data_IF_447197194457
#
_entry.id   IF_447197194457
#
_cell.length_a   1.000
_cell.length_b   1.000
_cell.length_c   1.000
_cell.angle_alpha   90.00
_cell.angle_beta   90.00
_cell.angle_gamma   90.00
#
_symmetry.space_group_name_H-M   'P 1'
#
loop_
_entity.id
_entity.type
_entity.pdbx_description
1 polymer ?
#
# COMPACT_ATOMS: atom_id res chain seq x y z
N UNK A 1 16.73 89.67 1.80
CA UNK A 1 16.28 88.35 0.33
C UNK A 1 16.86 87.05 0.26
N UNK A 2 15.96 86.09 1.05
CA UNK A 2 14.75 85.29 1.02
C UNK A 2 14.69 84.47 -0.67
N UNK A 3 14.68 83.22 -0.81
CA UNK A 3 14.42 82.61 -1.92
C UNK A 3 15.52 81.78 -2.55
N UNK A 4 15.40 80.28 -3.31
CA UNK A 4 14.82 79.53 -3.38
C UNK A 4 15.51 78.31 -4.11
N UNK A 5 15.24 77.27 -3.93
CA UNK A 5 15.42 76.53 -4.96
C UNK A 5 15.74 74.61 -4.21
N UNK A 6 14.78 74.50 -3.27
CA UNK A 6 13.74 73.15 -4.38
C UNK A 6 14.48 71.55 -4.50
N UNK A 7 14.11 71.56 -3.39
CA UNK A 7 13.63 69.64 -3.58
C UNK A 7 13.21 68.70 -4.27
N UNK A 8 14.04 67.54 -4.97
CA UNK A 8 13.27 66.62 -5.04
C UNK A 8 14.04 64.84 -4.78
N UNK A 9 13.57 64.32 -3.48
CA UNK A 9 13.55 63.00 -2.99
C UNK A 9 12.45 62.45 -3.79
N UNK A 10 12.98 61.90 -4.93
CA UNK A 10 12.15 60.60 -5.54
C UNK A 10 12.00 59.30 -4.79
N UNK A 11 11.11 59.25 -3.83
CA UNK A 11 11.25 58.11 -3.04
C UNK A 11 9.62 57.15 -3.54
N UNK A 12 11.01 55.77 -4.04
CA UNK A 12 10.56 54.53 -4.01
C UNK A 12 9.65 53.91 -2.86
N UNK A 13 8.50 54.09 -3.21
CA UNK A 13 7.39 54.01 -1.73
C UNK A 13 7.34 52.50 -2.27
N UNK A 14 8.19 51.88 -1.65
CA UNK A 14 8.05 49.86 -1.92
C UNK A 14 6.69 48.96 -1.45
N UNK A 15 5.73 49.34 -2.60
CA UNK A 15 4.39 48.46 -1.49
C UNK A 15 4.80 47.00 -1.04
N UNK A 16 4.60 47.08 0.43
CA UNK A 16 4.75 45.86 0.92
C UNK A 16 3.74 45.55 0.72
N UNK A 17 3.64 43.55 0.49
CA UNK A 17 2.19 42.93 0.02
C UNK A 17 1.80 42.72 0.97
N UNK A 18 0.68 42.17 1.61
CA UNK A 18 -0.47 42.01 2.44
C UNK A 18 0.28 40.84 2.78
N UNK A 19 0.59 39.84 3.87
CA UNK A 19 0.84 38.51 4.52
C UNK A 19 -0.18 37.02 3.58
N UNK A 20 -1.47 37.77 3.20
CA UNK A 20 -2.43 36.75 1.86
C UNK A 20 -1.44 36.78 0.20
N UNK A 21 -0.89 38.26 0.03
CA UNK A 21 -0.62 38.54 -1.02
C UNK A 21 1.03 37.76 -1.47
N UNK A 22 1.90 37.75 -0.39
CA UNK A 22 2.86 37.26 -0.16
C UNK A 22 2.82 35.92 0.28
N UNK A 23 1.68 35.48 0.97
CA UNK A 23 2.03 33.81 0.59
C UNK A 23 1.51 33.28 -1.13
N UNK A 24 0.79 33.79 -1.20
CA UNK A 24 0.20 33.84 -2.56
C UNK A 24 1.23 33.86 -3.87
N UNK A 25 2.30 34.62 -4.01
CA UNK A 25 3.24 34.87 -4.74
C UNK A 25 4.14 33.99 -4.10
N UNK A 26 4.72 33.73 -3.14
CA UNK A 26 5.83 32.35 -2.52
C UNK A 26 4.92 31.39 -3.32
N UNK A 27 3.50 31.15 -2.67
CA UNK A 27 3.28 29.23 -3.51
C UNK A 27 3.48 29.45 -4.84
N UNK A 28 3.01 30.74 -5.69
CA UNK A 28 2.94 30.56 -7.25
C UNK A 28 4.75 30.78 -7.57
N UNK A 29 5.60 31.27 -6.70
CA UNK A 29 6.47 31.38 -7.95
C UNK A 29 7.38 29.86 -7.04
N UNK A 30 7.09 29.09 -6.10
CA UNK A 30 7.90 28.07 -5.60
C UNK A 30 7.37 27.11 -6.18
N UNK A 31 5.79 27.20 -6.74
CA UNK A 31 5.68 25.67 -7.35
C UNK A 31 4.92 24.33 -6.45
N UNK A 32 5.12 24.41 -5.23
CA UNK A 32 4.82 23.60 -4.62
C UNK A 32 4.46 23.76 -3.25
N UNK A 33 3.87 22.91 -2.31
CA UNK A 33 3.65 22.97 -0.83
C UNK A 33 4.56 23.19 -0.28
N UNK A 34 4.25 24.29 0.46
CA UNK A 34 5.37 24.72 1.82
C UNK A 34 4.51 25.12 3.49
N UNK A 35 5.20 24.94 4.37
CA UNK A 35 5.28 25.15 5.78
C UNK A 35 4.26 26.86 5.77
N UNK A 36 3.81 27.20 6.55
CA UNK A 36 3.67 28.70 6.84
C UNK A 36 5.12 28.97 7.43
N UNK A 37 6.10 28.32 7.87
CA UNK A 37 7.01 28.81 8.65
C UNK A 37 8.21 29.22 7.10
N UNK A 38 7.83 27.90 5.96
CA UNK A 38 8.43 28.47 5.09
C UNK A 38 8.66 29.43 4.25
N UNK A 39 6.79 29.82 3.94
CA UNK A 39 5.87 30.68 3.24
C UNK A 39 6.27 31.97 4.26
N UNK A 40 6.39 31.93 5.46
CA UNK A 40 7.41 33.76 5.93
C UNK A 40 8.50 33.78 5.41
N UNK A 41 9.33 32.59 6.34
CA UNK A 41 10.51 33.27 6.25
C UNK A 41 11.19 33.45 4.65
N UNK A 42 10.42 32.81 3.25
CA UNK A 42 11.11 33.38 1.85
C UNK A 42 9.94 34.31 1.22
N UNK A 43 9.02 34.88 2.16
CA UNK A 43 8.49 35.97 2.22
C UNK A 43 9.53 37.12 2.82
N UNK A 44 9.81 37.38 3.93
CA UNK A 44 10.57 37.87 4.47
C UNK A 44 12.08 38.16 3.54
N UNK A 45 12.25 37.28 3.50
CA UNK A 45 13.93 37.04 2.62
C UNK A 45 13.86 37.58 1.32
N UNK A 46 12.55 37.81 0.82
CA UNK A 46 12.10 37.99 -0.80
C UNK A 46 11.68 39.88 -0.59
N UNK A 47 12.24 40.41 0.41
CA UNK A 47 11.60 41.17 0.98
C UNK A 47 9.79 41.84 0.66
N UNK A 48 9.31 40.88 0.66
CA UNK A 48 7.79 40.41 0.02
C UNK A 48 6.70 41.25 1.07
N UNK A 49 7.13 40.92 2.16
CA UNK A 49 6.60 41.31 3.78
C UNK A 49 7.80 42.29 4.96
N UNK A 50 7.27 43.09 5.67
CA UNK A 50 8.38 43.62 6.70
C UNK A 50 7.38 42.72 7.81
N UNK A 51 7.69 42.90 9.05
CA UNK A 51 7.32 42.52 10.57
C UNK A 51 7.73 42.77 11.45
N UNK A 52 7.19 43.40 11.96
CA UNK A 52 7.67 44.12 13.36
C UNK A 52 7.22 42.79 14.42
N UNK A 53 6.52 42.45 14.51
CA UNK A 53 6.33 41.29 15.65
C UNK A 53 6.80 39.84 15.74
N UNK A 54 6.56 39.67 17.07
CA UNK A 54 7.80 38.21 17.34
C UNK A 54 7.71 37.43 16.78
N UNK A 55 6.29 36.71 16.12
CA UNK A 55 5.54 36.07 15.50
C UNK A 55 5.12 35.80 14.29
N UNK A 56 6.07 36.30 13.05
CA UNK A 56 5.49 36.69 11.78
C UNK A 56 4.59 35.61 11.02
N UNK A 57 5.03 34.17 11.61
CA UNK A 57 4.44 32.60 11.04
C UNK A 57 2.74 32.63 11.67
N UNK A 58 3.03 33.04 12.70
CA UNK A 58 1.53 32.73 13.10
C UNK A 58 0.87 33.47 12.29
N UNK A 59 1.24 34.81 12.32
CA UNK A 59 0.05 35.76 11.48
C UNK A 59 -0.04 35.30 10.24
N UNK A 60 1.11 34.55 9.61
CA UNK A 60 1.02 34.21 8.28
C UNK A 60 -0.25 33.16 8.35
N UNK A 61 -0.21 32.32 8.99
CA UNK A 61 -0.90 31.20 8.98
C UNK A 61 -2.21 31.41 9.48
N UNK A 62 -2.43 32.26 10.54
CA UNK A 62 -3.83 32.85 10.44
C UNK A 62 -4.61 33.80 9.75
N UNK A 63 -4.02 34.15 8.80
CA UNK A 63 -4.55 34.91 7.76
C UNK A 63 -4.83 34.14 6.88
N UNK A 64 -4.09 33.01 6.24
CA UNK A 64 -4.09 31.67 5.15
C UNK A 64 -5.60 30.99 5.97
N UNK A 65 -5.64 30.99 7.14
CA UNK A 65 -6.63 29.92 7.74
C UNK A 65 -8.09 30.85 7.34
N UNK A 66 -7.32 32.15 7.78
CA UNK A 66 -9.00 32.47 8.22
C UNK A 66 -9.49 32.76 6.21
N UNK A 67 -9.05 33.21 5.29
CA UNK A 67 -9.20 33.14 4.17
C UNK A 67 -10.15 32.41 3.57
N UNK A 68 -9.60 30.71 3.77
CA UNK A 68 -10.10 29.41 3.62
C UNK A 68 -11.33 29.16 4.24
N UNK A 69 -11.58 29.39 5.66
CA UNK A 69 -12.19 29.43 6.22
C UNK A 69 -14.10 30.60 5.61
N UNK A 70 -13.35 31.67 5.14
CA UNK A 70 -14.51 32.74 4.63
C UNK A 70 -14.82 32.39 2.83
N UNK A 71 -14.18 31.57 2.69
CA UNK A 71 -14.49 31.85 1.30
C UNK A 71 -14.52 30.71 0.45
N UNK A 72 -14.27 29.05 1.32
CA UNK A 72 -14.66 27.87 1.04
C UNK A 72 -13.44 27.68 -0.16
N UNK A 73 -14.51 27.26 -1.37
CA UNK A 73 -13.80 27.28 -2.61
C UNK A 73 -13.36 28.19 -3.23
N UNK A 74 -13.53 28.89 -3.04
CA UNK A 74 -13.39 30.33 -3.35
C UNK A 74 -11.80 31.10 -2.77
N UNK A 75 -11.40 30.64 -2.21
CA UNK A 75 -10.11 30.31 -1.43
C UNK A 75 -9.39 30.03 -2.51
N UNK A 76 -7.85 30.89 -2.73
CA UNK A 76 -6.80 30.66 -3.65
C UNK A 76 -6.08 29.62 -2.98
N UNK A 77 -6.49 29.66 -1.66
CA UNK A 77 -5.12 28.57 -0.84
C UNK A 77 -6.19 27.45 -0.60
N UNK A 78 -5.57 25.94 -0.68
CA UNK A 78 -5.63 24.86 -0.13
C UNK A 78 -4.71 24.38 1.05
N UNK A 79 -5.41 23.82 1.78
CA UNK A 79 -4.94 22.62 2.78
C UNK A 79 -3.99 21.18 2.48
N UNK A 80 -3.04 21.46 2.01
CA UNK A 80 -2.45 20.01 1.32
C UNK A 80 -1.73 18.74 2.62
N UNK A 81 -1.49 19.06 3.61
CA UNK A 81 -0.67 18.36 4.94
C UNK A 81 -1.32 19.26 6.00
N UNK A 82 -0.58 18.87 7.12
CA UNK A 82 -0.58 19.01 8.66
C UNK A 82 0.48 20.68 8.16
N UNK A 83 -0.22 21.77 8.37
CA UNK A 83 0.41 22.89 8.66
C UNK A 83 1.12 22.99 6.79
N UNK A 84 1.16 22.70 5.95
CA UNK A 84 1.41 23.05 4.42
C UNK A 84 -0.04 23.16 4.00
N UNK A 85 0.34 24.39 2.87
CA UNK A 85 -0.67 25.45 1.84
C UNK A 85 0.32 25.00 0.42
N UNK A 86 -0.99 24.62 -0.12
CA UNK A 86 -0.94 25.05 -1.32
C UNK A 86 -2.00 25.93 -2.64
N UNK A 87 -1.84 26.20 -3.54
CA UNK A 87 -2.47 26.95 -4.14
C UNK A 87 -3.49 26.34 -5.25
N UNK A 88 -4.99 26.45 -5.50
CA UNK A 88 -5.84 25.80 -5.95
C UNK A 88 -5.65 26.31 -7.91
N UNK A 89 -4.99 27.39 -7.99
CA UNK A 89 -4.85 27.50 -9.57
C UNK A 89 -3.27 26.40 -10.12
N UNK A 90 -2.72 25.63 -9.28
CA UNK A 90 -1.73 25.00 -10.01
C UNK A 90 -1.82 24.07 -10.85
N UNK A 91 -1.75 24.71 -12.18
CA UNK A 91 -2.09 23.60 -13.57
C UNK A 91 -0.96 22.49 -12.93
N UNK A 92 -1.67 21.49 -12.57
CA UNK A 92 -1.06 20.33 -12.91
C UNK A 92 0.09 20.31 -13.95
N UNK A 93 1.07 19.56 -14.59
CA UNK A 93 1.71 19.97 -15.70
C UNK A 93 1.03 18.95 -16.71
N UNK A 94 0.79 18.57 -18.09
CA UNK A 94 0.50 18.33 -18.69
C UNK A 94 0.92 16.37 -17.99
N UNK A 95 0.00 15.87 -18.39
CA UNK A 95 0.64 14.52 -18.84
C UNK A 95 1.16 14.04 -19.43
N UNK A 96 2.47 13.51 -19.30
CA UNK A 96 3.84 13.72 -20.02
C UNK A 96 4.30 11.97 -19.81
N UNK A 97 2.99 10.90 -20.22
CA UNK A 97 3.94 9.83 -20.08
C UNK A 97 4.12 9.34 -21.29
N UNK A 98 5.59 8.38 -20.96
CA UNK A 98 5.72 7.66 -22.59
C UNK A 98 4.46 6.66 -22.91
N UNK A 99 3.57 6.96 -24.00
CA UNK A 99 2.57 5.18 -24.21
C UNK A 99 3.56 3.93 -23.76
N UNK A 100 2.11 3.21 -23.60
CA UNK A 100 2.09 1.66 -23.16
C UNK A 100 3.36 1.52 -21.76
N UNK A 101 3.59 2.46 -20.96
CA UNK A 101 4.59 1.88 -19.74
C UNK A 101 3.40 2.37 -18.41
N UNK A 102 3.71 1.56 -17.51
CA UNK A 102 2.99 1.44 -16.06
C UNK A 102 2.46 2.40 -15.71
N UNK A 103 3.09 3.53 -16.09
CA UNK A 103 2.60 5.00 -14.72
C UNK A 103 1.71 5.64 -16.36
N UNK A 104 1.39 5.47 -17.77
CA UNK A 104 0.45 6.29 -18.61
C UNK A 104 -0.84 5.09 -18.48
N UNK A 105 -0.17 3.78 -18.18
CA UNK A 105 -1.47 2.93 -18.35
C UNK A 105 -2.21 3.32 -16.81
N UNK A 106 -1.35 3.75 -15.55
CA UNK A 106 -2.05 4.32 -14.64
C UNK A 106 -2.98 5.09 -14.59
N UNK A 107 -2.28 6.03 -14.98
CA UNK A 107 -2.83 7.61 -14.92
C UNK A 107 -4.29 7.55 -16.32
N UNK A 108 -4.25 6.75 -17.09
CA UNK A 108 -5.50 6.72 -17.61
C UNK A 108 -6.50 5.66 -17.22
N UNK A 109 -5.96 4.75 -16.92
CA UNK A 109 -7.29 3.71 -15.57
C UNK A 109 -7.53 4.73 -14.79
N UNK A 110 -6.64 5.34 -13.78
CA UNK A 110 -7.34 6.36 -12.61
C UNK A 110 -7.83 6.97 -13.59
N UNK A 111 -8.17 8.18 -14.35
CA UNK A 111 -8.28 9.09 -14.76
C UNK A 111 -9.77 8.82 -15.78
N UNK A 112 -9.87 7.61 -15.85
CA UNK A 112 -11.24 7.35 -16.63
C UNK A 112 -11.93 6.48 -15.98
N UNK A 113 -12.06 5.86 -14.52
CA UNK A 113 -12.52 5.36 -13.59
C UNK A 113 -13.07 6.51 -12.87
N UNK A 114 -12.54 7.57 -12.45
CA UNK A 114 -12.39 8.67 -11.56
C UNK A 114 -12.76 8.67 -10.00
N UNK A 115 -11.88 6.87 -9.46
CA UNK A 115 -12.27 6.87 -8.34
C UNK A 115 -10.62 6.55 -7.95
N UNK A 116 -10.11 6.46 -6.70
CA UNK A 116 -8.63 6.14 -5.74
C UNK A 116 -9.16 4.24 -6.08
N UNK A 117 -8.25 3.42 -6.41
CA UNK A 117 -8.01 2.29 -7.20
C UNK A 117 -6.32 1.49 -6.04
N UNK A 118 -6.61 0.09 -5.88
CA UNK A 118 -5.14 -0.48 -5.05
C UNK A 118 -4.88 -0.76 -6.30
N UNK A 119 -3.26 -0.87 -6.46
CA UNK A 119 -2.49 -1.32 -7.16
C UNK A 119 -2.98 -2.79 -7.82
N UNK A 120 -3.24 -3.46 -7.52
CA UNK A 120 -3.51 -5.09 -7.91
C UNK A 120 -5.11 -4.55 -8.69
N UNK A 121 -5.88 -3.66 -8.44
CA UNK A 121 -6.98 -3.47 -8.98
C UNK A 121 -6.62 -2.54 -10.82
N UNK A 122 -5.61 -1.65 -10.43
CA UNK A 122 -5.01 -0.90 -11.69
C UNK A 122 -4.86 -1.52 -12.55
N UNK A 123 -4.00 -2.99 -12.16
CA UNK A 123 -3.07 -4.14 -12.84
C UNK A 123 -4.20 -4.87 -13.32
N UNK A 124 -5.06 -5.51 -12.60
CA UNK A 124 -6.11 -6.48 -13.41
C UNK A 124 -6.57 -5.86 -14.30
N UNK A 125 -6.74 -4.44 -14.40
CA UNK A 125 -7.42 -3.74 -14.84
C UNK A 125 -7.08 -3.44 -16.55
N UNK A 126 -5.43 -3.13 -15.96
CA UNK A 126 -4.52 -3.40 -17.27
C UNK A 126 -4.50 -4.27 -18.13
N UNK A 127 -4.64 -5.72 -17.75
CA UNK A 127 -3.83 -6.55 -17.84
C UNK A 127 -5.50 -7.26 -19.02
N UNK A 128 -6.46 -6.79 -18.39
CA UNK A 128 -7.55 -7.35 -18.58
C UNK A 128 -8.30 -6.35 -19.93
N UNK A 129 -7.79 -5.04 -20.00
CA UNK A 129 -8.00 -4.49 -21.20
C UNK A 129 -6.64 -4.83 -22.11
N UNK A 130 -5.56 -5.12 -22.05
CA UNK A 130 -4.98 -5.39 -22.97
C UNK A 130 -4.00 -3.67 -23.11
N UNK A 131 -4.19 -3.27 -22.08
CA UNK A 131 -3.70 -1.87 -22.09
C UNK A 131 -2.33 -2.16 -21.81
N UNK A 132 -1.42 -3.00 -21.29
CA UNK A 132 -0.39 -3.14 -20.58
C UNK A 132 0.35 -4.49 -21.04
N UNK A 133 1.46 -5.23 -21.51
CA UNK A 133 1.83 -6.21 -22.03
C UNK A 133 2.98 -6.45 -20.86
N UNK A 134 3.12 -7.70 -20.22
CA UNK A 134 4.45 -7.65 -19.20
C UNK A 134 4.88 -9.40 -19.26
N UNK A 135 6.18 -9.18 -19.68
CA UNK A 135 6.98 -10.63 -19.29
C UNK A 135 6.92 -11.12 -18.25
N UNK A 136 7.32 -10.68 -17.35
CA UNK A 136 7.50 -10.91 -15.44
C UNK A 136 6.42 -11.20 -15.00
N UNK A 137 6.61 -12.31 -13.88
CA UNK A 137 5.55 -12.85 -13.45
C UNK A 137 5.17 -11.70 -12.20
N UNK A 138 5.01 -11.04 -12.06
CA UNK A 138 4.74 -9.84 -11.15
C UNK A 138 4.86 -8.19 -11.27
N UNK A 139 3.63 -8.30 -12.09
CA UNK A 139 3.19 -6.81 -12.85
C UNK A 139 2.42 -6.25 -11.71
N UNK A 140 1.61 -6.86 -10.64
CA UNK A 140 1.34 -5.74 -9.69
C UNK A 140 2.19 -5.23 -8.93
N UNK A 141 3.11 -5.89 -8.38
CA UNK A 141 4.29 -5.65 -7.66
C UNK A 141 5.45 -4.11 -8.49
N UNK A 142 5.77 -4.81 -9.98
CA UNK A 142 6.40 -3.15 -10.95
C UNK A 142 5.44 -2.37 -10.94
N UNK A 143 3.90 -2.03 -11.14
CA UNK A 143 3.09 -1.59 -11.45
C UNK A 143 3.39 -0.36 -9.99
N UNK A 144 3.30 -1.12 -8.87
CA UNK A 144 2.93 -0.57 -7.16
C UNK A 144 4.53 0.21 -7.26
N UNK A 145 5.95 -0.42 -7.65
CA UNK A 145 7.27 0.18 -7.43
C UNK A 145 7.40 1.52 -8.85
N UNK A 146 6.97 1.59 -9.91
CA UNK A 146 6.72 2.78 -10.48
C UNK A 146 6.13 4.07 -10.15
N UNK A 147 5.00 3.77 -9.34
CA UNK A 147 3.92 4.46 -8.88
C UNK A 147 4.29 5.14 -7.85
N UNK A 148 5.12 4.51 -6.83
CA UNK A 148 5.55 4.74 -5.51
C UNK A 148 7.03 5.83 -5.97
N UNK A 149 7.97 5.38 -7.13
CA UNK A 149 9.14 5.76 -7.40
C UNK A 149 8.69 7.27 -8.04
N UNK A 150 7.41 7.11 -8.87
CA UNK A 150 7.35 8.93 -9.36
C UNK A 150 7.02 9.24 -8.24
N UNK A 151 6.33 9.52 -7.21
CA UNK A 151 5.72 9.87 -6.16
C UNK A 151 6.75 10.23 -5.57
N UNK A 152 7.66 9.90 -5.08
CA UNK A 152 8.60 9.92 -4.58
C UNK A 152 9.67 10.97 -5.19
N UNK A 153 10.36 10.45 -6.39
CA UNK A 153 11.06 11.66 -7.23
C UNK A 153 10.36 12.74 -7.63
N UNK A 154 9.16 12.80 -7.80
CA UNK A 154 8.43 14.28 -8.41
C UNK A 154 7.95 14.48 -7.38
N UNK A 155 7.62 14.31 -6.44
CA UNK A 155 6.90 15.28 -5.37
C UNK A 155 5.45 15.44 -5.49
N UNK A 156 5.06 16.15 -5.39
CA UNK A 156 4.02 17.56 -6.04
C UNK A 156 4.20 17.44 -7.08
N UNK A 157 4.52 17.10 -8.00
CA UNK A 157 5.18 17.63 -9.56
C UNK A 157 4.47 15.84 -10.35
N UNK A 158 3.88 14.87 -9.64
CA UNK A 158 3.88 13.98 -9.94
C UNK A 158 1.88 13.30 -10.20
N UNK A 159 1.73 13.40 -11.24
CA UNK A 159 0.04 13.09 -11.17
C UNK A 159 -0.36 12.42 -10.50
N UNK A 160 0.44 11.87 -9.47
CA UNK A 160 -0.35 9.98 -8.25
C UNK A 160 -0.18 10.83 -6.97
N UNK A 161 -1.12 10.55 -6.20
CA UNK A 161 -0.93 10.42 -5.22
C UNK A 161 -1.10 9.44 -4.65
N UNK A 162 -0.47 9.15 -3.11
CA UNK A 162 -1.25 7.81 -2.53
C UNK A 162 -1.87 7.73 -1.69
N UNK A 163 -3.29 7.18 -1.48
CA UNK A 163 -4.25 7.97 -0.59
C UNK A 163 -4.60 6.10 0.22
N UNK A 164 -3.57 6.07 0.89
CA UNK A 164 -3.40 4.34 1.97
C UNK A 164 -2.47 3.67 1.90
N UNK A 165 -2.86 2.52 2.25
CA UNK A 165 -1.56 0.97 1.89
C UNK A 165 -2.34 0.79 0.44
N UNK A 166 -1.03 0.82 -0.39
CA UNK A 166 -1.12 -0.17 -2.39
C UNK A 166 -2.39 0.87 -2.84
N UNK A 167 -3.31 1.86 -2.25
CA UNK A 167 -3.92 2.73 -2.71
C UNK A 167 -3.59 4.07 -3.61
N UNK A 168 -4.55 4.24 -4.81
CA UNK A 168 -3.80 5.65 -5.70
C UNK A 168 -4.53 6.11 -5.98
N UNK A 169 -4.19 7.48 -6.61
CA UNK A 169 -5.54 8.40 -7.15
C UNK A 169 -4.78 9.64 -7.86
N UNK A 170 -5.09 10.43 -8.72
CA UNK A 170 -4.73 11.27 -9.32
C UNK A 170 -4.96 12.78 -8.74
N UNK A 171 -4.00 13.30 -8.85
CA UNK A 171 -3.75 14.68 -7.82
C UNK A 171 -5.14 16.06 -8.50
N UNK A 172 -4.92 16.05 -9.61
CA UNK A 172 -6.03 16.77 -10.31
C UNK A 172 -7.70 16.55 -9.95
N UNK A 173 -7.66 15.52 -9.54
CA UNK A 173 -9.30 15.48 -8.37
C UNK A 173 -8.79 16.09 -6.98
N UNK A 174 -9.25 17.37 -6.98
CA UNK A 174 -9.17 18.53 -6.96
C UNK A 174 -9.18 17.90 -4.44
N UNK A 175 -8.11 17.46 -3.77
CA UNK A 175 -7.97 16.16 -3.08
C UNK A 175 -8.43 16.46 -2.22
N UNK A 176 -9.07 17.68 -1.35
CA UNK A 176 -8.99 18.37 -0.13
C UNK A 176 -10.66 17.73 0.23
N UNK A 177 -11.04 17.15 -0.50
CA UNK A 177 -12.41 16.46 -0.55
C UNK A 177 -12.19 15.22 0.17
N UNK A 178 -11.10 14.36 -1.38
CA UNK A 178 -10.81 13.26 -0.76
C UNK A 178 -9.96 12.49 -0.26
N UNK A 179 -8.91 13.22 0.97
CA UNK A 179 -8.97 13.14 2.23
C UNK A 179 -9.40 12.68 3.45
N UNK A 180 -10.65 13.87 3.18
CA UNK A 180 -11.86 13.38 4.08
C UNK A 180 -12.32 12.14 4.23
N UNK A 181 -12.99 11.97 2.68
CA UNK A 181 -13.41 10.94 2.32
C UNK A 181 -12.70 9.72 2.96
N UNK A 182 -11.55 9.44 2.48
CA UNK A 182 -10.27 8.47 2.20
C UNK A 182 -10.01 8.15 3.83
N UNK A 183 -9.77 9.34 4.62
CA UNK A 183 -9.42 9.26 6.25
C UNK A 183 -10.95 8.51 6.73
N UNK A 184 -12.27 9.13 6.16
CA UNK A 184 -13.85 8.75 6.77
C UNK A 184 -13.67 7.12 6.10
N UNK A 185 -13.47 6.85 4.93
CA UNK A 185 -13.29 5.44 4.45
C UNK A 185 -12.33 4.02 5.20
N UNK A 186 -11.23 4.68 5.58
CA UNK A 186 -9.89 4.22 6.26
C UNK A 186 -10.75 4.05 7.48
N UNK A 187 -11.26 5.14 8.10
CA UNK A 187 -11.75 5.00 9.87
C UNK A 187 -13.20 4.12 9.26
N UNK A 188 -13.34 3.93 8.81
CA UNK A 188 -15.55 3.31 8.77
C UNK A 188 -15.13 1.77 8.52
N UNK A 189 -13.98 1.57 7.56
CA UNK A 189 -13.04 -0.05 7.90
C UNK A 189 -12.11 0.11 9.05
N UNK A 190 -11.82 1.17 9.76
CA UNK A 190 -11.36 0.62 11.11
C UNK A 190 -11.96 0.73 12.24
N UNK A 191 -13.76 0.42 11.36
CA UNK A 191 -14.33 0.07 12.85
C UNK A 191 -13.68 -1.56 12.38
N UNK A 192 -12.76 -2.14 13.26
CA UNK A 192 -12.84 -3.75 12.89
C UNK A 192 -13.59 -4.15 14.23
N UNK A 193 -14.66 -4.48 13.27
CA UNK A 193 -15.47 -5.65 13.50
C UNK A 193 -14.21 -6.80 14.05
N UNK A 194 -13.94 -6.62 15.48
CA UNK A 194 -13.09 -8.24 15.82
C UNK A 194 -13.62 -9.24 15.58
N UNK A 195 -13.29 -9.52 14.05
CA UNK A 195 -13.65 -10.73 13.57
C UNK A 195 -13.51 -11.84 14.43
N UNK A 196 -14.21 -12.89 15.28
CA UNK A 196 -13.45 -13.12 16.26
C UNK A 196 -13.11 -14.45 15.67
N UNK A 197 -12.00 -14.74 16.65
CA UNK A 197 -10.78 -15.73 15.86
C UNK A 197 -11.74 -16.91 16.07
N UNK A 198 -12.00 -17.49 15.08
CA UNK A 198 -12.34 -18.67 14.57
C UNK A 198 -11.46 -19.73 14.88
N UNK A 199 -11.23 -21.09 16.16
CA UNK A 199 -10.39 -21.73 15.86
C UNK A 199 -10.86 -23.13 15.44
N UNK A 200 -10.08 -24.15 14.89
CA UNK A 200 -10.76 -25.22 14.58
C UNK A 200 -10.88 -26.20 15.82
N UNK A 201 -11.58 -27.68 15.59
CA UNK A 201 -12.17 -28.69 16.73
C UNK A 201 -11.01 -28.73 17.61
N UNK A 202 -11.61 -28.68 18.75
CA UNK A 202 -10.24 -29.08 19.85
C UNK A 202 -9.73 -30.42 19.68
N UNK A 203 -8.55 -30.08 20.29
CA UNK A 203 -7.32 -31.97 19.37
C UNK A 203 -6.76 -31.73 20.54
N UNK A 204 -6.13 -31.02 21.38
CA UNK A 204 -5.58 -30.83 22.50
C UNK A 204 -4.35 -32.11 22.83
N UNK A 205 -3.25 -31.97 21.91
CA UNK A 205 -2.05 -32.39 20.96
C UNK A 205 -0.71 -31.73 21.26
N UNK A 206 0.49 -32.25 21.40
CA UNK A 206 1.65 -31.64 21.33
C UNK A 206 1.58 -30.30 21.54
N UNK A 207 0.72 -29.43 22.70
CA UNK A 207 0.82 -28.40 22.65
C UNK A 207 -0.44 -27.78 22.06
N UNK A 208 -0.89 -27.66 20.99
CA UNK A 208 -1.96 -27.21 20.48
C UNK A 208 -3.32 -28.06 20.99
N UNK A 209 -4.25 -26.62 21.45
CA UNK A 209 -5.58 -26.96 21.83
C UNK A 209 -6.57 -27.47 20.73
N UNK A 210 -6.26 -26.21 19.27
CA UNK A 210 -7.81 -26.43 18.41
C UNK A 210 -6.60 -26.97 17.10
N UNK A 211 -7.28 -27.92 16.42
CA UNK A 211 -6.66 -27.82 14.84
C UNK A 211 -6.36 -27.03 14.11
N UNK A 212 -5.75 -27.18 12.79
CA UNK A 212 -5.81 -26.52 11.70
C UNK A 212 -7.56 -25.68 11.30
N UNK A 213 -7.32 -24.52 10.85
CA UNK A 213 -8.52 -23.96 9.94
C UNK A 213 -7.76 -23.69 8.65
N UNK A 214 -6.54 -24.12 8.48
CA UNK A 214 -5.80 -23.22 6.83
C UNK A 214 -4.66 -23.82 6.66
N UNK A 215 -4.05 -23.95 5.73
CA UNK A 215 -2.96 -24.70 5.21
C UNK A 215 -1.61 -24.32 6.19
N UNK A 216 -1.65 -23.04 6.66
CA UNK A 216 -0.41 -22.73 7.68
C UNK A 216 -0.30 -23.74 8.94
N UNK A 217 -1.68 -23.50 9.33
CA UNK A 217 -1.94 -24.43 10.76
C UNK A 217 -1.57 -26.02 10.47
N UNK A 218 -1.90 -26.38 9.39
CA UNK A 218 -1.54 -27.41 8.98
C UNK A 218 0.24 -28.16 8.76
N UNK A 219 0.66 -27.23 8.27
CA UNK A 219 2.20 -27.47 8.39
C UNK A 219 2.99 -26.86 9.56
N UNK A 220 2.32 -26.33 10.31
CA UNK A 220 2.81 -26.61 12.11
C UNK A 220 2.62 -27.36 12.97
N UNK A 221 1.45 -28.37 12.60
CA UNK A 221 0.87 -29.74 12.94
C UNK A 221 1.92 -30.37 12.63
N UNK A 222 2.18 -30.58 11.39
CA UNK A 222 2.95 -31.67 10.30
C UNK A 222 4.64 -31.18 11.02
N UNK A 223 5.28 -30.18 11.59
CA UNK A 223 6.12 -29.44 11.68
C UNK A 223 6.41 -30.29 13.49
N UNK A 224 5.34 -30.78 14.16
CA UNK A 224 5.21 -31.23 15.49
C UNK A 224 5.37 -32.74 15.36
N UNK A 225 5.00 -33.50 13.89
CA UNK A 225 4.65 -34.68 14.45
C UNK A 225 5.79 -35.61 13.51
N UNK A 226 6.30 -34.87 12.28
CA UNK A 226 7.24 -35.20 11.06
C UNK A 226 8.05 -36.15 11.37
N UNK A 227 8.57 -36.44 12.48
CA UNK A 227 9.65 -37.40 13.12
C UNK A 227 8.88 -38.75 13.67
N UNK A 228 7.36 -38.38 14.00
CA UNK A 228 6.51 -39.73 13.95
C UNK A 228 6.02 -40.58 12.80
N UNK A 229 5.90 -39.54 11.93
CA UNK A 229 5.74 -40.10 10.51
C UNK A 229 6.71 -40.55 9.82
N UNK A 230 8.38 -40.31 10.19
CA UNK A 230 9.64 -40.92 9.96
C UNK A 230 10.12 -40.46 8.60
N UNK A 231 9.70 -38.82 8.41
CA UNK A 231 9.87 -38.00 7.74
C UNK A 231 11.20 -37.11 8.06
N UNK A 232 12.05 -36.90 7.62
CA UNK A 232 12.87 -35.74 8.03
C UNK A 232 13.11 -34.52 7.06
N UNK A 233 12.66 -33.26 7.93
CA UNK A 233 12.59 -32.25 6.83
C UNK A 233 13.64 -31.85 6.55
N UNK A 234 14.39 -30.94 4.96
CA UNK A 234 15.45 -30.60 4.68
C UNK A 234 15.32 -29.57 4.27
N UNK A 235 14.05 -28.63 3.91
CA UNK A 235 13.68 -27.85 3.66
C UNK A 235 12.03 -27.19 3.47
N UNK A 236 11.72 -25.80 3.14
CA UNK A 236 10.42 -25.45 3.45
C UNK A 236 10.34 -24.26 2.59
N UNK A 237 9.72 -23.98 1.25
CA UNK A 237 9.73 -23.19 0.45
C UNK A 237 8.30 -22.48 -0.03
N UNK A 238 8.05 -21.70 -0.80
CA UNK A 238 7.10 -21.11 -1.15
C UNK A 238 6.21 -21.14 -2.61
N UNK A 239 7.66 -22.12 -3.29
CA UNK A 239 7.33 -22.78 -4.60
C UNK A 239 6.92 -23.99 -4.64
N UNK A 240 5.87 -24.44 -5.35
CA UNK A 240 5.53 -25.91 -5.50
C UNK A 240 6.55 -26.84 -6.16
N UNK A 241 6.84 -27.75 -4.80
CA UNK A 241 6.17 -28.15 -4.34
C UNK A 241 6.89 -27.45 -2.42
N UNK A 242 6.07 -27.53 -1.89
CA UNK A 242 6.05 -26.48 -0.46
C UNK A 242 7.18 -27.25 0.28
N UNK A 243 7.60 -28.42 0.28
CA UNK A 243 8.25 -28.81 0.95
C UNK A 243 9.47 -30.08 0.33
N UNK A 244 10.98 -30.14 0.80
CA UNK A 244 11.25 -31.34 0.97
C UNK A 244 11.78 -32.07 2.37
N UNK A 245 11.54 -33.70 1.94
CA UNK A 245 12.16 -34.35 3.09
C UNK A 245 13.04 -35.31 2.90
N UNK A 246 13.35 -36.22 3.68
CA UNK A 246 13.82 -37.78 3.66
C UNK A 246 12.89 -38.78 4.59
N UNK A 247 12.59 -40.23 3.83
CA UNK A 247 11.99 -41.13 4.43
C UNK A 247 12.63 -42.04 4.49
N UNK A 248 12.92 -42.60 5.83
CA UNK A 248 13.86 -44.41 5.73
C UNK A 248 13.44 -45.49 5.05
N UNK A 249 14.35 -46.19 4.17
CA UNK A 249 13.70 -47.33 3.45
C UNK A 249 14.10 -48.04 3.55
N UNK A 250 14.17 -49.56 2.97
CA UNK A 250 15.69 -50.92 3.50
C UNK A 250 16.72 -50.31 3.08
N UNK A 251 16.85 -49.31 1.73
CA UNK A 251 18.25 -49.60 1.18
C UNK A 251 18.87 -48.65 1.69
N UNK A 252 18.45 -47.68 2.74
CA UNK A 252 19.26 -46.00 2.94
C UNK A 252 17.83 -45.15 3.12
N UNK A 253 18.19 -43.80 2.55
CA UNK A 253 17.13 -42.84 2.90
C UNK A 253 16.97 -42.21 1.46
N UNK A 254 15.85 -41.91 0.94
CA UNK A 254 15.05 -41.63 -0.06
C UNK A 254 14.63 -40.53 0.04
N UNK A 255 14.31 -39.25 -0.80
CA UNK A 255 13.93 -38.19 -1.05
C UNK A 255 12.63 -38.37 -1.21
N UNK A 256 11.16 -37.10 -0.86
CA UNK A 256 10.16 -37.36 -0.86
C UNK A 256 9.80 -35.34 -0.75
N UNK A 257 9.04 -35.45 -1.57
CA UNK A 257 8.69 -34.56 -1.64
C UNK A 257 7.03 -33.81 -1.72
N UNK A 258 6.78 -32.67 -0.96
CA UNK A 258 5.63 -32.84 -0.01
C UNK A 258 5.19 -31.51 -0.46
N UNK A 259 3.53 -31.20 -0.72
CA UNK A 259 2.52 -30.51 -0.59
C UNK A 259 1.73 -30.32 0.10
N UNK A 260 1.42 -29.22 1.12
CA UNK A 260 0.48 -29.46 2.21
C UNK A 260 -0.24 -28.56 1.39
N UNK A 261 -1.69 -28.34 2.10
CA UNK A 261 -3.00 -28.57 1.39
C UNK A 261 -3.90 -28.21 2.69
N UNK A 262 -4.82 -27.59 3.07
CA UNK A 262 -6.01 -27.41 4.06
C UNK A 262 -6.93 -28.77 3.83
N UNK A 263 -7.37 -29.09 2.59
CA UNK A 263 -7.95 -30.16 2.30
C UNK A 263 -7.34 -30.70 1.08
N UNK A 264 -7.71 -31.86 0.61
CA UNK A 264 -6.53 -33.05 0.03
C UNK A 264 -7.14 -32.35 -1.84
N UNK A 265 -8.43 -31.80 -1.89
CA UNK A 265 -9.03 -31.34 -2.98
C UNK A 265 -8.35 -29.97 -3.29
N UNK A 266 -7.73 -29.65 -2.62
CA UNK A 266 -7.63 -27.49 -2.75
C UNK A 266 -6.35 -28.03 -3.59
N UNK A 267 -5.76 -29.03 -3.45
CA UNK A 267 -4.38 -29.49 -4.20
C UNK A 267 -5.00 -29.61 -6.37
N UNK A 268 -5.78 -29.61 -6.05
CA UNK A 268 -6.52 -29.97 -7.63
C UNK A 268 -6.74 -28.08 -7.96
N UNK A 269 -7.70 -27.73 -6.79
CA UNK A 269 -8.01 -26.38 -7.11
C UNK A 269 -6.48 -25.42 -7.52
N UNK A 270 -5.74 -25.44 -6.93
CA UNK A 270 -4.55 -24.94 -7.21
C UNK A 270 -4.05 -25.18 -8.38
N UNK A 271 -4.43 -26.12 -9.37
CA UNK A 271 -3.72 -27.01 -10.17
C UNK A 271 -2.22 -27.06 -10.31
N UNK A 272 -1.95 -27.92 -9.22
CA UNK A 272 -1.01 -28.76 -9.47
C UNK A 272 -0.79 -30.02 -9.97
N UNK A 273 0.42 -29.95 -10.34
CA UNK A 273 0.70 -31.32 -11.21
C UNK A 273 1.15 -32.88 -10.53
N UNK A 274 0.16 -33.66 -10.59
CA UNK A 274 0.35 -34.61 -9.14
C UNK A 274 1.59 -35.59 -9.46
N UNK A 275 2.65 -35.23 -10.53
CA UNK A 275 3.64 -35.87 -10.56
C UNK A 275 4.89 -34.97 -9.95
N UNK A 276 4.79 -33.82 -9.69
CA UNK A 276 5.39 -32.84 -9.46
C UNK A 276 5.86 -33.18 -7.73
N UNK A 277 5.38 -33.80 -6.83
CA UNK A 277 5.42 -34.48 -5.46
C UNK A 277 4.94 -35.38 -5.14
N UNK A 278 5.45 -36.33 -4.64
CA UNK A 278 5.49 -37.16 -3.59
C UNK A 278 4.22 -37.47 -2.41
N UNK A 279 4.13 -36.29 -1.60
CA UNK A 279 2.99 -36.68 -0.98
C UNK A 279 1.99 -35.69 -0.61
N UNK A 280 1.05 -35.69 -0.46
CA UNK A 280 -0.46 -34.30 0.09
C UNK A 280 0.16 -34.45 1.75
N UNK A 281 0.02 -33.73 2.54
CA UNK A 281 -0.06 -33.31 3.75
C UNK A 281 -1.38 -32.93 3.88
N UNK A 282 -1.95 -33.02 4.43
CA UNK A 282 -3.78 -32.05 4.52
C UNK A 282 -4.34 -32.16 6.04
N UNK A 283 -5.24 -31.47 6.45
CA UNK A 283 -6.05 -31.70 7.52
C UNK A 283 -6.66 -32.61 7.42
N UNK A 284 -7.54 -32.48 6.44
CA UNK A 284 -8.76 -33.71 5.45
C UNK A 284 -8.93 -34.34 4.02
N UNK A 285 -9.11 -35.71 4.23
CA UNK A 285 -8.69 -35.82 3.00
C UNK A 285 -10.14 -36.17 2.11
N UNK A 286 -10.26 -35.40 1.23
CA UNK A 286 -11.77 -35.46 0.82
C UNK A 286 -11.64 -35.82 -0.95
N UNK A 287 -10.50 -35.93 -1.42
CA UNK A 287 -10.26 -35.86 -3.04
C UNK A 287 -10.45 -37.60 -3.12
N UNK A 288 -11.90 -38.02 -4.10
CA UNK A 288 -12.07 -38.73 -4.00
C UNK A 288 -11.29 -39.94 -5.26
N UNK A 289 -10.68 -39.11 -5.72
CA UNK A 289 -10.05 -39.45 -7.40
C UNK A 289 -9.06 -39.06 -7.01
N UNK A 290 -8.24 -38.84 -6.11
CA UNK A 290 -6.76 -38.23 -5.97
C UNK A 290 -6.21 -39.44 -6.88
N UNK A 291 -5.13 -39.36 -7.34
CA UNK A 291 -4.24 -40.37 -8.12
C UNK A 291 -3.48 -41.53 -7.18
N UNK A 292 -3.57 -42.49 -7.44
CA UNK A 292 -2.86 -43.66 -6.58
C UNK A 292 -1.28 -43.33 -6.19
N UNK A 293 -0.67 -42.67 -7.18
CA UNK A 293 0.58 -42.36 -7.17
C UNK A 293 1.19 -41.49 -5.99
N UNK A 294 -0.03 -40.85 -6.08
CA UNK A 294 0.48 -39.78 -4.78
C UNK A 294 -0.34 -40.39 -3.43
N UNK A 295 0.62 -40.43 -2.64
CA UNK A 295 0.06 -40.85 -0.85
C UNK A 295 -0.14 -39.75 -0.52
N UNK A 296 -1.12 -39.52 0.32
CA UNK A 296 -1.92 -38.83 1.36
C UNK A 296 -1.72 -39.15 2.72
N UNK A 297 -1.37 -38.10 3.48
CA UNK A 297 -1.20 -38.15 4.86
C UNK A 297 -2.30 -37.35 5.45
N UNK A 298 -3.57 -37.73 6.10
CA UNK A 298 -4.38 -37.02 6.24
C UNK A 298 -3.79 -36.79 7.79
N UNK A 299 -3.63 -35.35 8.63
CA UNK A 299 -3.29 -35.30 9.71
C UNK A 299 -4.68 -35.71 11.06
N UNK A 300 -5.54 -35.32 10.52
CA UNK A 300 -6.49 -35.31 11.46
C UNK A 300 -6.59 -36.73 12.23
N UNK A 301 -6.99 -37.61 11.05
CA UNK A 301 -6.64 -39.17 11.78
C UNK A 301 -5.32 -39.76 12.03
N UNK A 302 -4.47 -39.12 11.94
CA UNK A 302 -2.97 -39.17 11.99
C UNK A 302 -2.73 -38.61 13.88
N UNK A 303 -3.89 -37.62 13.60
CA UNK A 303 -3.35 -37.34 15.54
C UNK A 303 -4.34 -37.66 16.32
N UNK A 304 -5.62 -38.71 15.45
CA UNK A 304 -6.53 -39.13 16.62
C UNK A 304 -5.37 -40.43 16.80
N UNK A 305 -5.35 -41.83 15.60
CA UNK A 305 -4.24 -42.53 16.27
C UNK A 305 -2.92 -42.55 17.17
N UNK A 306 -2.39 -41.14 17.09
CA UNK A 306 -0.93 -40.89 18.06
C UNK A 306 -1.44 -40.85 19.39
N UNK A 307 -2.57 -40.19 19.44
CA UNK A 307 -3.69 -39.92 20.80
C UNK A 307 -3.81 -41.20 21.53
N UNK A 308 -4.30 -42.13 20.60
CA UNK A 308 -5.00 -43.39 21.07
C UNK A 308 -3.62 -44.46 21.49
N UNK A 309 -2.27 -43.89 21.17
CA UNK A 309 -1.26 -45.09 21.31
C UNK A 309 -0.56 -44.61 22.60
N UNK A 310 -0.79 -43.10 22.93
CA UNK A 310 -0.64 -42.74 24.60
C UNK A 310 -1.26 -42.43 25.32
N UNK A 311 -2.34 -42.49 25.13
CA UNK A 311 -3.66 -42.06 26.54
C UNK A 311 -4.23 -43.97 26.54
N UNK A 312 -3.55 -45.07 26.43
CA UNK A 312 -4.08 -46.55 26.19
C UNK A 312 -5.50 -47.29 27.58
#
# INVERSE_FOLDING_TARGET
>A
MKQTGVISKVSQNTIKLSFLEAAYNVLKKEGRPLSVSEITSIAISSGLILTKGKTPSATMGAQIYRDMKRRGEGSRFLKVGRGKFGLRVWKQPKASFKEGTFKSVAYNILKSTGKPMTVEEITRFALTQGLLKTVGKTPAATMGAQLYTDIKKKGFKSHFVQLGKNRFGLKEWNLGALEGDIKKAEKEKVVIDKKRSIVGDPINFKGLVYGPTNEDGVIFLFGKIHQELGINVEAIQSAFPDAKGRRKVRKGWEDVWIEFEYKSSDFKVHDHDPKGCDIIVCWEHDWKECPPSLEVIELKSVVQNLKNRWNP
#
